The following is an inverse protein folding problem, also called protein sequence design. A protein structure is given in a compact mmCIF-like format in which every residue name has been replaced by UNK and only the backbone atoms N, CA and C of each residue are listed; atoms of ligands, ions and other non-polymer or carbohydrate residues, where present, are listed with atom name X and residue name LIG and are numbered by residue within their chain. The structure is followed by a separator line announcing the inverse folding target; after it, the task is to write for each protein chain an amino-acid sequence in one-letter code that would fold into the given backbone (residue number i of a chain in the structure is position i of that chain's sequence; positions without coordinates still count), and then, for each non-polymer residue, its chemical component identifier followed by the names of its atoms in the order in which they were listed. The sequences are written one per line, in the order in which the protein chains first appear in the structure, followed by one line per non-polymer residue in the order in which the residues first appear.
data_IF_096726408741
#
_entry.id   IF_096726408741
#
_cell.length_a   1.000
_cell.length_b   1.000
_cell.length_c   1.000
_cell.angle_alpha   90.00
_cell.angle_beta   90.00
_cell.angle_gamma   90.00
#
_symmetry.space_group_name_H-M   'P 1'
#
loop_
_entity.id
_entity.type
_entity.pdbx_description
1 polymer ?
#
# COMPACT_ATOMS: atom_id res chain seq x y z
N UNK A 1 9.58 14.60 7.80
CA UNK A 1 9.94 13.65 8.02
C UNK A 1 10.31 13.37 6.30
N UNK A 2 11.77 12.51 6.31
CA UNK A 2 11.84 12.00 5.25
C UNK A 2 11.16 10.38 5.57
N UNK A 3 10.38 10.07 3.86
CA UNK A 3 9.95 9.33 4.41
C UNK A 3 11.10 7.97 3.58
N UNK A 4 11.66 7.00 4.24
CA UNK A 4 12.81 6.53 3.71
C UNK A 4 12.02 5.07 3.58
N UNK A 5 10.63 4.75 2.73
CA UNK A 5 10.32 3.54 2.05
C UNK A 5 10.73 3.33 1.04
N UNK A 6 11.00 1.71 0.39
CA UNK A 6 11.37 1.44 -0.80
C UNK A 6 10.41 1.44 -1.88
N UNK A 7 10.67 1.31 -3.38
CA UNK A 7 10.13 1.68 -4.32
C UNK A 7 8.65 0.66 -4.30
N UNK A 8 9.01 -0.59 -3.91
CA UNK A 8 8.13 -1.86 -3.71
C UNK A 8 6.86 -0.93 -2.46
N UNK A 9 7.29 -0.34 -1.20
CA UNK A 9 6.47 -0.39 -0.49
C UNK A 9 5.07 1.15 -1.23
N UNK A 10 6.28 2.03 -1.79
CA UNK A 10 5.31 2.98 -2.67
C UNK A 10 4.36 2.65 -3.47
N UNK A 11 4.45 1.21 -4.03
CA UNK A 11 3.87 0.81 -5.28
C UNK A 11 2.80 -0.10 -4.82
N UNK A 12 3.36 -0.55 -3.57
CA UNK A 12 2.06 -1.61 -2.61
C UNK A 12 1.30 0.00 -2.37
N UNK A 13 1.28 1.05 -1.82
CA UNK A 13 0.61 2.34 -1.11
C UNK A 13 0.00 2.66 -2.34
N UNK A 14 0.47 3.03 -3.66
CA UNK A 14 -0.25 3.76 -4.03
C UNK A 14 -1.42 2.76 -5.24
N UNK A 15 -1.09 1.55 -4.93
CA UNK A 15 -2.16 0.25 -5.52
C UNK A 15 -3.23 0.10 -4.58
N UNK A 16 -3.28 0.28 -3.17
CA UNK A 16 -4.28 0.51 -2.29
C UNK A 16 -5.02 1.92 -2.44
N UNK A 17 -4.07 3.10 -2.55
CA UNK A 17 -4.94 4.42 -2.80
C UNK A 17 -5.51 4.68 -3.93
N UNK A 18 -4.94 3.81 -5.16
CA UNK A 18 -5.66 4.30 -6.49
C UNK A 18 -7.20 3.20 -6.30
N UNK A 19 -7.19 2.34 -5.77
CA UNK A 19 -8.22 1.40 -5.16
C UNK A 19 -9.16 2.01 -4.10
N UNK A 20 -8.73 2.52 -3.37
CA UNK A 20 -9.87 3.19 -2.25
C UNK A 20 -9.79 2.60 -1.15
N UNK A 21 -9.12 1.47 -1.14
CA UNK A 21 -8.60 0.58 0.21
C UNK A 21 -8.70 0.89 1.31
N UNK A 22 -9.35 2.01 1.94
CA UNK A 22 -8.98 2.71 3.29
C UNK A 22 -10.06 2.20 4.32
N UNK A 23 -10.46 1.50 3.88
CA UNK A 23 -11.73 0.49 5.26
C UNK A 23 -11.45 -0.78 5.47
N UNK A 24 -11.67 -0.85 6.45
CA UNK A 24 -11.82 -2.96 6.58
C UNK A 24 -12.70 -3.37 6.03
N UNK A 25 -13.30 -3.18 5.53
CA UNK A 25 -14.75 -3.64 4.84
C UNK A 25 -14.42 -4.13 3.07
N UNK A 26 -13.67 -2.74 2.78
CA UNK A 26 -13.02 -2.87 1.22
C UNK A 26 -11.47 -3.26 1.16
N UNK A 27 -11.04 -3.93 2.04
CA UNK A 27 -9.61 -4.78 1.34
C UNK A 27 -9.50 -5.35 0.39
N UNK A 28 -8.05 -5.14 -0.22
CA UNK A 28 -7.16 -5.42 -1.39
C UNK A 28 -7.24 -7.07 -1.16
N UNK A 29 -7.22 -7.93 -1.87
CA UNK A 29 -6.72 -9.05 -2.07
C UNK A 29 -4.98 -9.36 -2.08
N UNK A 30 -4.68 -10.32 -0.96
CA UNK A 30 -3.40 -10.46 -1.28
C UNK A 30 -2.89 -11.21 -2.93
N UNK A 31 -3.85 -12.23 -3.30
CA UNK A 31 -3.47 -13.22 -4.42
C UNK A 31 -3.61 -12.29 -5.43
N UNK A 32 -4.23 -10.74 -5.77
CA UNK A 32 -4.31 -10.04 -6.63
C UNK A 32 -2.88 -8.99 -6.41
N UNK A 33 -2.78 -8.64 -5.64
CA UNK A 33 -1.72 -7.76 -5.14
C UNK A 33 -0.32 -8.57 -5.42
N UNK A 34 -0.29 -9.47 -5.04
CA UNK A 34 1.00 -10.38 -5.32
C UNK A 34 1.54 -10.51 -7.07
N UNK A 35 0.21 -10.95 -7.40
CA UNK A 35 0.23 -11.08 -9.15
C UNK A 35 0.58 -9.39 -10.03
N UNK A 36 -0.04 -8.41 -9.28
CA UNK A 36 0.27 -6.98 -10.07
C UNK A 36 2.26 -6.62 -9.55
N UNK A 37 2.08 -7.15 -8.21
CA UNK A 37 3.91 -7.23 -7.29
C UNK A 37 4.84 -7.34 -8.26
N UNK A 38 4.69 -9.11 -8.49
CA UNK A 38 5.43 -9.90 -9.60
C UNK A 38 6.01 -9.11 -10.93
N UNK A 39 4.74 -8.77 -11.41
CA UNK A 39 4.78 -7.98 -13.13
C UNK A 39 5.27 -7.10 -13.23
N UNK A 40 5.16 -6.32 -11.93
CA UNK A 40 6.28 -4.86 -12.15
C UNK A 40 7.43 -5.12 -11.38
N UNK A 41 7.84 -5.70 -10.67
CA UNK A 41 9.10 -6.26 -9.63
C UNK A 41 9.39 -7.43 -10.32
N UNK A 42 10.15 -7.94 -11.27
CA UNK A 42 10.68 -9.21 -12.19
C UNK A 42 12.39 -9.44 -11.47
N UNK A 43 12.90 -8.53 -11.24
CA UNK A 43 14.08 -8.82 -10.85
C UNK A 43 14.54 -9.51 -9.64
N UNK A 44 15.95 -10.02 -9.46
CA UNK A 44 16.62 -10.62 -8.21
C UNK A 44 16.86 -9.47 -7.12
N UNK A 45 16.97 -8.53 -7.70
CA UNK A 45 17.27 -7.21 -6.51
C UNK A 45 15.72 -6.56 -5.79
N UNK A 46 14.90 -6.91 -5.94
CA UNK A 46 13.90 -6.18 -5.22
C UNK A 46 13.31 -7.14 -4.49
N UNK A 47 12.90 -5.92 -3.13
CA UNK A 47 12.26 -6.94 -1.66
C UNK A 47 11.17 -7.76 -2.02
N UNK A 48 10.98 -8.56 -1.17
CA UNK A 48 10.13 -9.49 -1.25
C UNK A 48 8.66 -8.93 -1.25
N UNK A 49 7.70 -9.00 -1.72
CA UNK A 49 6.26 -8.38 -1.32
C UNK A 49 5.79 -8.90 0.16
N UNK A 50 6.22 -10.28 1.14
CA UNK A 50 6.16 -9.97 2.25
C UNK A 50 6.90 -9.43 3.28
N UNK A 51 8.22 -8.91 2.84
CA UNK A 51 9.11 -7.87 3.47
C UNK A 51 8.26 -6.63 3.75
N UNK A 52 8.07 -6.29 2.37
CA UNK A 52 7.62 -5.04 1.63
C UNK A 52 6.40 -4.91 2.76
N UNK A 53 5.41 -5.72 2.58
CA UNK A 53 3.82 -5.44 3.35
C UNK A 53 4.37 -5.78 4.75
N UNK A 54 5.30 -6.26 5.55
CA UNK A 54 5.67 -5.90 6.87
C UNK A 54 6.24 -4.92 6.86
N UNK A 55 7.24 -3.99 6.18
CA UNK A 55 7.40 -3.19 6.56
C UNK A 55 6.19 -1.88 6.89
N UNK A 56 5.34 -2.21 5.52
CA UNK A 56 3.87 -1.26 5.72
C UNK A 56 3.29 -1.04 7.00
N UNK A 57 3.62 -2.82 7.52
CA UNK A 57 2.56 -2.68 8.61
C UNK A 57 3.27 -2.38 10.02
N UNK A 58 4.62 -2.83 9.92
CA UNK A 58 5.19 -2.13 11.37
C UNK A 58 5.14 -0.40 10.97
N UNK A 59 5.21 0.09 9.96
CA UNK A 59 5.23 1.72 10.25
C UNK A 59 3.98 2.16 10.04
N UNK A 60 3.13 1.68 9.96
CA UNK A 60 1.39 1.68 10.43
C UNK A 60 0.83 2.40 8.72
N UNK A 61 1.41 2.19 7.91
CA UNK A 61 1.07 2.49 6.92
C UNK A 61 0.02 1.69 6.28
N UNK A 62 0.06 0.63 6.23
CA UNK A 62 -1.26 -0.82 5.98
C UNK A 62 -1.60 -1.81 6.85
N UNK A 63 -2.99 -2.14 7.04
CA UNK A 63 -3.21 -3.07 8.34
C UNK A 63 -3.89 -4.35 7.22
N UNK A 64 -3.37 -5.60 8.01
CA UNK A 64 -4.31 -6.91 7.37
C UNK A 64 -5.95 -6.75 7.94
N UNK A 65 -6.16 -7.59 7.35
CA UNK A 65 -7.58 -8.74 7.72
C UNK A 65 -7.72 -9.72 7.42
N UNK A 66 -7.53 -10.30 8.55
CA UNK A 66 -7.95 -11.60 8.69
C UNK A 66 -8.97 -12.67 8.76
N UNK A 67 -9.69 -12.66 7.33
CA UNK A 67 -10.57 -13.46 6.86
C UNK A 67 -10.60 -14.54 6.62
N UNK A 68 -11.00 -15.30 5.29
CA UNK A 68 -11.01 -16.67 4.55
C UNK A 68 -9.98 -16.38 3.30
N UNK A 69 -9.91 -15.20 3.23
CA UNK A 69 -8.69 -14.45 2.01
C UNK A 69 -8.27 -13.42 3.15
N UNK A 70 -6.83 -13.24 3.32
CA UNK A 70 -5.85 -12.28 3.46
C UNK A 70 -6.53 -10.88 2.45
N UNK A 71 -6.50 -9.45 3.04
CA UNK A 71 -6.81 -8.57 2.49
C UNK A 71 -5.79 -7.37 3.32
N UNK A 72 -5.62 -6.16 2.48
CA UNK A 72 -4.85 -5.54 2.78
C UNK A 72 -6.06 -4.39 2.76
N UNK A 73 -5.51 -3.08 3.59
CA UNK A 73 -5.83 -1.70 3.59
C UNK A 73 -5.28 -0.27 4.41
N UNK A 74 -5.38 0.78 3.84
CA UNK A 74 -4.32 1.64 4.20
C UNK A 74 -4.45 2.08 5.64
N UNK A 75 -4.10 2.19 6.75
CA UNK A 75 -4.63 2.45 7.93
C UNK A 75 -4.17 4.00 8.46
N UNK A 76 -3.01 4.18 8.03
CA UNK A 76 -2.30 5.01 8.31
C UNK A 76 -2.03 6.59 6.98
N UNK A 77 -3.62 6.53 6.92
CA UNK A 77 -3.90 7.84 5.69
C UNK A 77 -2.78 8.70 5.40
N UNK A 78 -3.32 9.55 6.62
CA UNK A 78 -2.22 10.78 6.35
C UNK A 78 -0.80 10.43 6.09
N UNK A 79 0.01 9.86 6.80
CA UNK A 79 1.31 8.89 6.19
C UNK A 79 1.36 8.79 4.85
N UNK A 80 -0.10 7.75 4.55
CA UNK A 80 0.78 7.30 3.35
C UNK A 80 0.37 8.39 1.79
N UNK A 81 0.05 9.40 2.67
CA UNK A 81 -0.61 10.36 1.39
C UNK A 81 0.76 11.31 1.09
N UNK A 82 1.28 11.45 2.65
CA UNK A 82 2.73 12.52 2.81
C UNK A 82 3.74 11.84 1.51
N UNK A 83 3.77 10.21 1.62
CA UNK A 83 4.79 9.39 1.54
C UNK A 83 4.49 9.25 -0.16
N UNK A 84 3.52 9.18 -0.50
CA UNK A 84 2.96 9.18 -2.09
C UNK A 84 3.65 10.39 -2.68
N UNK A 85 3.38 11.58 -1.82
CA UNK A 85 2.99 12.78 -2.05
C UNK A 85 4.83 13.06 -2.72
N UNK A 86 5.14 12.74 -1.63
CA UNK A 86 6.85 13.00 -1.37
C UNK A 86 7.80 12.49 -2.43
N UNK A 87 7.20 11.46 -2.79
CA UNK A 87 7.54 10.69 -4.08
C UNK A 87 7.39 10.81 -5.22
N UNK A 88 6.66 11.97 -5.66
CA UNK A 88 6.33 12.21 -6.90
C UNK A 88 4.84 11.36 -7.45
N UNK A 89 3.91 10.99 -6.25
CA UNK A 89 2.98 10.12 -6.80
C UNK A 89 1.59 10.97 -7.54
N UNK A 90 0.56 11.29 -8.17
CA UNK A 90 -0.22 12.23 -8.20
C UNK A 90 -1.25 11.81 -6.95
N UNK A 91 -1.76 12.45 -6.23
CA UNK A 91 -2.19 12.06 -4.55
C UNK A 91 -3.00 13.22 -4.79
N UNK A 92 -4.65 12.75 -5.24
CA UNK A 92 -5.45 13.85 -5.19
C UNK A 92 -6.18 13.86 -4.13
N UNK A 93 -6.32 15.21 -3.40
CA UNK A 93 -6.95 15.05 -2.10
C UNK A 93 -8.35 15.02 -1.74
N UNK A 94 -8.66 15.23 -2.63
CA UNK A 94 -10.26 14.83 -3.03
C UNK A 94 -10.99 13.22 -2.80
N UNK A 95 -9.97 12.80 -3.23
CA UNK A 95 -10.21 11.20 -3.15
C UNK A 95 -11.09 10.47 -1.43
N UNK A 96 -10.54 11.54 -0.92
CA UNK A 96 -11.00 10.88 0.42
C UNK A 96 -12.20 12.02 0.92
N UNK A 97 -13.18 11.51 0.64
CA UNK A 97 -14.70 12.13 1.65
C UNK A 97 -14.90 11.22 2.77
N UNK A 98 -15.00 12.14 4.11
CA UNK A 98 -15.30 11.05 5.06
C UNK A 98 -16.75 11.31 5.07
N UNK A 99 -17.27 9.81 4.70
CA UNK A 99 -18.54 9.36 5.22
C UNK A 99 -19.12 10.42 6.49
#
# INVERSE_FOLDING_TARGET
MSCDLPDEALFILNVLYKGRHFRTDAGYHSEKLYKIYIKKFTGRSCLSIEDTLQILMNDGYVAQIRKKKVKYYIAGMKSAIFALKSHGYNVVDGRYRKL
#
